data_IF_824758888066
#
_entry.id   IF_824758888066
#
_cell.length_a   1.000
_cell.length_b   1.000
_cell.length_c   1.000
_cell.angle_alpha   90.00
_cell.angle_beta   90.00
_cell.angle_gamma   90.00
#
_symmetry.space_group_name_H-M   'P 1'
#
loop_
_entity.id
_entity.type
_entity.pdbx_description
1 polymer ?
#
# COMPACT_ATOMS: atom_id res chain seq x y z
N UNK A 1 -22.38 -5.70 -3.34
CA UNK A 1 -20.82 -6.40 -3.24
C UNK A 1 -20.92 -8.06 -2.81
N UNK A 2 -21.35 -8.76 -4.19
CA UNK A 2 -21.76 -10.40 -3.81
C UNK A 2 -20.10 -11.25 -4.62
N UNK A 3 -19.91 -10.81 -5.51
CA UNK A 3 -18.87 -11.46 -6.11
C UNK A 3 -17.78 -11.88 -5.07
N UNK A 4 -17.60 -11.37 -4.06
CA UNK A 4 -16.64 -11.87 -2.87
C UNK A 4 -16.99 -13.49 -2.77
N UNK A 5 -17.93 -13.50 -2.48
CA UNK A 5 -18.15 -15.65 -2.22
C UNK A 5 -18.05 -16.29 -3.50
N UNK A 6 -17.86 -15.55 -4.71
CA UNK A 6 -17.15 -16.48 -5.92
C UNK A 6 -16.36 -17.43 -5.98
N UNK A 7 -14.73 -16.76 -4.77
CA UNK A 7 -13.84 -17.23 -4.40
C UNK A 7 -13.81 -18.64 -3.09
N UNK A 8 -12.83 -19.73 -3.22
CA UNK A 8 -13.08 -20.60 -2.28
C UNK A 8 -12.62 -19.96 -1.28
N UNK A 9 -13.24 -20.19 -0.24
CA UNK A 9 -13.11 -20.10 1.34
C UNK A 9 -11.97 -19.82 1.58
N UNK A 10 -10.87 -20.63 1.46
CA UNK A 10 -9.61 -20.93 1.10
C UNK A 10 -8.47 -19.00 1.11
N UNK A 11 -9.40 -18.87 0.00
CA UNK A 11 -8.96 -17.49 -0.23
C UNK A 11 -9.64 -16.19 0.19
N UNK A 12 -10.49 -16.45 0.96
CA UNK A 12 -11.40 -15.47 2.14
C UNK A 12 -10.26 -14.94 3.10
N UNK A 13 -9.44 -15.27 3.58
CA UNK A 13 -8.38 -14.86 4.38
C UNK A 13 -7.82 -13.85 3.88
N UNK A 14 -6.97 -13.87 2.81
CA UNK A 14 -6.23 -12.87 2.11
C UNK A 14 -7.37 -12.07 1.17
N UNK A 15 -8.36 -12.02 1.21
CA UNK A 15 -9.18 -10.74 0.18
C UNK A 15 -10.11 -10.10 1.50
N UNK A 16 -10.22 -10.90 2.73
CA UNK A 16 -10.57 -9.85 3.54
C UNK A 16 -9.36 -9.02 4.58
N UNK A 17 -8.03 -9.36 4.56
CA UNK A 17 -7.21 -8.82 4.74
C UNK A 17 -6.93 -7.50 4.33
N UNK A 18 -7.00 -6.27 5.09
CA UNK A 18 -6.24 -4.98 4.59
C UNK A 18 -5.10 -5.19 4.49
N UNK A 19 -4.53 -5.82 5.21
CA UNK A 19 -2.75 -5.86 5.50
C UNK A 19 -2.18 -5.77 4.40
N UNK A 20 -2.42 -6.56 3.55
CA UNK A 20 -1.32 -5.80 2.20
C UNK A 20 -1.48 -4.80 1.82
N UNK A 21 -2.58 -4.34 1.91
CA UNK A 21 -2.67 -2.94 1.30
C UNK A 21 -2.31 -2.01 2.18
N UNK A 22 -2.70 -1.94 3.33
CA UNK A 22 -2.23 -1.10 4.56
C UNK A 22 -0.53 -0.73 4.83
N UNK A 23 0.26 -2.15 4.55
CA UNK A 23 1.68 -2.62 4.88
C UNK A 23 2.22 -1.71 3.41
N UNK A 24 1.93 -1.67 1.88
CA UNK A 24 2.47 -1.19 1.02
C UNK A 24 2.56 0.37 1.13
N UNK A 25 1.51 0.84 1.66
CA UNK A 25 1.26 2.36 2.37
C UNK A 25 1.77 3.03 3.29
N UNK A 26 2.41 2.39 4.34
CA UNK A 26 2.49 2.30 5.54
C UNK A 26 3.86 3.68 5.50
N UNK A 27 4.68 2.74 4.58
CA UNK A 27 5.94 4.10 4.57
C UNK A 27 5.59 5.28 3.31
N UNK A 28 4.75 5.03 2.42
CA UNK A 28 4.28 6.46 2.14
C UNK A 28 3.84 7.66 2.85
N UNK A 29 2.49 7.29 4.03
CA UNK A 29 2.07 7.49 4.99
C UNK A 29 3.17 8.13 5.90
N UNK A 30 4.13 7.81 6.00
CA UNK A 30 5.36 7.87 7.33
C UNK A 30 6.05 9.20 6.39
N UNK A 31 6.12 8.65 5.29
CA UNK A 31 6.83 9.83 4.10
C UNK A 31 6.01 10.96 4.04
N UNK A 32 4.84 10.84 3.74
CA UNK A 32 4.28 12.18 3.38
C UNK A 32 3.82 12.91 5.05
N UNK A 33 3.93 12.33 5.88
CA UNK A 33 3.53 13.24 7.69
C UNK A 33 5.17 13.90 7.68
N UNK A 34 6.55 13.52 6.96
CA UNK A 34 7.86 14.02 7.07
C UNK A 34 7.72 15.12 6.39
N UNK A 35 6.81 15.21 5.28
CA UNK A 35 7.33 16.30 4.23
C UNK A 35 6.09 17.11 3.52
N UNK A 36 5.04 16.81 5.00
CA UNK A 36 4.36 17.80 4.62
C UNK A 36 4.26 19.17 4.76
N UNK A 37 3.59 20.15 3.62
CA UNK A 37 4.16 20.91 2.75
C UNK A 37 5.46 21.54 2.18
N UNK A 38 6.05 20.19 1.93
CA UNK A 38 7.21 20.38 0.77
C UNK A 38 7.00 20.31 -0.41
N UNK A 39 7.60 21.16 -1.01
CA UNK A 39 7.66 20.33 -2.28
C UNK A 39 6.54 20.47 -3.63
N UNK A 40 6.71 20.12 -4.38
CA UNK A 40 5.15 20.66 -5.63
C UNK A 40 4.51 18.97 -6.11
N UNK A 41 3.43 19.28 -6.32
CA UNK A 41 2.60 17.77 -6.86
C UNK A 41 3.65 16.36 -7.24
N UNK A 42 3.99 17.31 -8.68
CA UNK A 42 5.50 16.39 -9.48
C UNK A 42 6.05 15.60 -8.79
N UNK A 43 7.21 16.46 -7.35
CA UNK A 43 7.69 15.90 -6.57
C UNK A 43 7.27 15.07 -5.32
N UNK A 44 5.87 15.35 -4.91
CA UNK A 44 4.95 14.17 -4.14
C UNK A 44 4.85 13.04 -4.74
N UNK A 45 4.36 12.99 -5.97
CA UNK A 45 3.90 12.46 -6.79
C UNK A 45 5.43 10.91 -7.23
N UNK A 46 6.83 11.18 -7.75
CA UNK A 46 7.81 10.89 -7.88
C UNK A 46 8.44 10.13 -6.44
N UNK A 47 8.64 11.02 -5.46
CA UNK A 47 8.91 10.68 -3.86
C UNK A 47 7.56 9.11 -3.22
N UNK A 48 6.06 9.30 -3.24
CA UNK A 48 5.70 8.38 -3.48
C UNK A 48 5.72 7.03 -3.93
N UNK A 49 6.12 7.12 -5.51
CA UNK A 49 6.63 6.32 -6.56
C UNK A 49 8.15 5.50 -6.35
N UNK A 50 8.47 6.35 -6.02
CA UNK A 50 10.61 5.62 -5.32
C UNK A 50 10.27 5.14 -3.87
N UNK A 51 9.54 5.74 -2.84
CA UNK A 51 9.22 5.12 -1.57
C UNK A 51 8.24 3.51 -1.81
N UNK A 52 7.42 3.09 -2.87
CA UNK A 52 6.86 2.20 -2.83
C UNK A 52 7.67 1.08 -3.74
N UNK A 53 8.46 1.75 -4.45
CA UNK A 53 9.40 0.94 -5.38
C UNK A 53 10.89 0.39 -4.35
N UNK A 54 11.16 1.16 -3.29
CA UNK A 54 11.97 0.78 -2.41
C UNK A 54 11.59 -0.75 -1.59
N UNK A 55 10.01 -0.37 -0.83
CA UNK A 55 9.46 -1.16 -0.31
C UNK A 55 8.80 -2.26 -0.56
N UNK A 56 9.49 -2.31 -2.17
CA UNK A 56 8.94 -3.93 -2.72
C UNK A 56 9.70 -4.99 -2.39
N UNK A 57 10.97 -4.90 -1.93
CA UNK A 57 11.25 -5.65 -1.86
C UNK A 57 11.33 -6.53 0.31
N UNK A 58 10.87 -5.87 0.76
CA UNK A 58 10.34 -5.65 1.76
C UNK A 58 8.86 -5.74 2.21
N UNK A 59 8.18 -6.24 1.30
CA UNK A 59 6.66 -6.66 1.01
C UNK A 59 6.58 -7.82 2.10
N UNK A 60 6.07 -8.32 2.93
CA UNK A 60 5.38 -9.72 3.22
C UNK A 60 4.58 -10.39 2.22
N UNK A 61 4.57 -11.26 1.77
CA UNK A 61 3.41 -12.62 1.58
C UNK A 61 2.96 -12.74 2.71
N UNK A 62 1.57 -12.74 2.93
CA UNK A 62 1.14 -13.24 3.67
C UNK A 62 0.55 -14.61 3.59
#
# INVERSE_FOLDING_TARGET
MLVFYDFHAEYWIHIRTTNSIESMFATVRLGTNKTKNCGSRKTTLAMACKLMRTDEVNWRSL
#
